data_IF_706252996003
#
_entry.id   IF_706252996003
#
_cell.length_a   1.000
_cell.length_b   1.000
_cell.length_c   1.000
_cell.angle_alpha   90.00
_cell.angle_beta   90.00
_cell.angle_gamma   90.00
#
_symmetry.space_group_name_H-M   'P 1'
#
loop_
_entity.id
_entity.type
_entity.pdbx_description
1 polymer ?
#
# COMPACT_ATOMS: atom_id res chain seq x y z
N UNK A 1 11.22 2.87 -15.33
CA UNK A 1 10.47 3.06 -14.53
C UNK A 1 10.10 1.87 -13.67
N UNK A 2 9.72 1.03 -14.62
CA UNK A 2 8.69 -0.38 -13.41
C UNK A 2 10.06 -0.32 -12.46
N UNK A 3 11.43 -0.63 -12.69
CA UNK A 3 12.03 -1.28 -11.76
C UNK A 3 12.24 -0.76 -10.68
N UNK A 4 12.51 0.76 -10.72
CA UNK A 4 12.34 1.42 -9.55
C UNK A 4 11.32 1.91 -8.79
N UNK A 5 10.13 1.29 -8.80
CA UNK A 5 8.62 1.28 -8.39
C UNK A 5 8.70 -0.26 -7.60
N UNK A 6 9.69 -1.31 -7.85
CA UNK A 6 9.28 -2.63 -7.22
C UNK A 6 10.87 -2.83 -6.94
N UNK A 7 11.43 -2.17 -6.76
CA UNK A 7 12.90 -2.23 -6.67
C UNK A 7 12.61 -1.73 -3.96
N UNK A 8 12.98 -2.09 -3.85
CA UNK A 8 13.69 -1.45 -2.30
C UNK A 8 14.96 -0.18 -2.12
N UNK A 9 15.91 -0.09 -3.11
CA UNK A 9 16.42 0.90 -3.27
C UNK A 9 16.31 2.24 -3.62
N UNK A 10 16.80 3.41 -3.27
CA UNK A 10 16.94 4.46 -2.97
C UNK A 10 15.99 5.59 -2.44
N UNK A 11 15.91 6.53 -2.95
CA UNK A 11 14.95 7.51 -2.09
C UNK A 11 13.78 8.07 -2.94
N UNK A 12 12.67 8.64 -2.21
CA UNK A 12 11.65 8.82 -3.29
C UNK A 12 11.12 10.11 -2.34
N UNK A 13 11.25 10.71 -1.69
CA UNK A 13 10.71 11.73 -0.84
C UNK A 13 9.24 11.99 -0.42
N UNK A 14 8.83 13.07 -0.17
CA UNK A 14 7.52 12.64 0.71
C UNK A 14 6.15 12.78 0.18
N UNK A 15 5.85 13.70 -1.44
CA UNK A 15 5.25 13.79 -2.19
C UNK A 15 4.92 12.51 -2.55
N UNK A 16 6.00 12.31 -3.30
CA UNK A 16 5.74 10.61 -4.33
C UNK A 16 5.02 9.60 -3.34
N UNK A 17 6.02 9.29 -2.07
CA UNK A 17 5.42 8.22 -1.32
C UNK A 17 4.05 8.33 -1.10
N UNK A 18 3.26 9.92 -0.39
CA UNK A 18 1.93 9.78 -0.54
C UNK A 18 1.43 9.18 -1.59
N UNK A 19 1.55 9.82 -2.60
CA UNK A 19 0.91 9.68 -4.03
C UNK A 19 1.19 8.34 -4.34
N UNK A 20 1.64 7.35 -3.91
CA UNK A 20 2.00 5.84 -4.75
C UNK A 20 0.90 5.24 -3.91
N UNK A 21 0.95 5.74 -2.18
CA UNK A 21 0.47 5.09 -1.52
C UNK A 21 -1.24 5.19 -1.52
N UNK A 22 -1.65 6.31 -1.83
CA UNK A 22 -2.81 6.72 -2.44
C UNK A 22 -3.19 6.06 -3.75
N UNK A 23 -2.58 6.12 -4.62
CA UNK A 23 -2.72 5.44 -5.97
C UNK A 23 -3.10 3.83 -5.67
N UNK A 24 -2.09 3.15 -5.19
CA UNK A 24 -2.31 1.86 -4.21
C UNK A 24 -3.60 1.30 -3.57
N UNK A 25 -3.96 2.04 -2.53
CA UNK A 25 -5.33 2.20 -2.35
C UNK A 25 -6.05 2.44 -2.85
N UNK A 26 -6.18 3.15 -3.70
CA UNK A 26 -7.36 3.13 -4.97
C UNK A 26 -7.53 2.55 -5.98
N UNK A 27 -5.98 1.09 -6.47
CA UNK A 27 -6.51 0.24 -6.89
C UNK A 27 -7.26 -0.90 -6.43
N UNK A 28 -6.63 -1.23 -4.96
CA UNK A 28 -7.22 -2.01 -4.03
C UNK A 28 -8.93 -1.49 -3.54
N UNK A 29 -9.18 -0.46 -3.84
CA UNK A 29 -10.87 -0.59 -3.37
C UNK A 29 -11.27 -0.33 -5.03
N UNK A 30 -10.92 -0.07 -6.08
CA UNK A 30 -11.25 -0.12 -7.38
C UNK A 30 -11.55 -1.72 -7.66
N UNK A 31 -10.55 -2.36 -7.44
CA UNK A 31 -10.90 -3.98 -7.14
C UNK A 31 -11.96 -4.41 -6.96
N UNK A 32 -11.99 -4.23 -5.64
CA UNK A 32 -13.31 -4.54 -4.19
C UNK A 32 -14.95 -4.17 -5.25
N UNK A 33 -14.81 -2.25 -5.80
CA UNK A 33 -15.83 -2.56 -6.16
C UNK A 33 -16.24 -3.31 -7.41
N UNK A 34 -15.43 -3.38 -8.53
CA UNK A 34 -14.96 -4.22 -9.90
C UNK A 34 -15.56 -5.46 -9.37
N UNK A 35 -15.00 -6.29 -8.74
CA UNK A 35 -15.24 -7.73 -7.80
C UNK A 35 -16.30 -8.03 -7.78
N UNK A 36 -17.06 -6.84 -6.31
CA UNK A 36 -18.38 -7.01 -5.89
C UNK A 36 -19.46 -7.09 -6.73
N UNK A 37 -19.33 -5.94 -7.79
CA UNK A 37 -20.37 -5.77 -8.88
C UNK A 37 -20.50 -6.56 -9.92
N UNK A 38 -19.26 -7.35 -10.80
CA UNK A 38 -19.07 -8.48 -11.21
C UNK A 38 -19.78 -9.81 -10.48
N UNK A 39 -19.02 -10.43 -9.16
CA UNK A 39 -19.47 -11.77 -8.89
C UNK A 39 -20.82 -11.17 -8.53
N UNK A 40 -21.64 -10.55 -7.98
CA UNK A 40 -22.92 -10.27 -7.63
C UNK A 40 -23.96 -10.60 -8.72
N UNK A 41 -23.49 -10.53 -10.25
CA UNK A 41 -24.23 -10.55 -11.08
C UNK A 41 -23.70 -11.99 -12.12
N UNK A 42 -23.05 -12.42 -11.87
CA UNK A 42 -22.69 -13.47 -12.08
C UNK A 42 -23.44 -14.81 -12.57
N UNK A 43 -23.46 -15.17 -13.75
CA UNK A 43 -24.88 -16.52 -14.37
C UNK A 43 -25.26 -16.85 -13.94
N UNK A 44 -24.41 -17.57 -12.55
CA UNK A 44 -25.31 -18.87 -11.95
C UNK A 44 -25.78 -18.66 -10.54
N UNK A 45 -25.24 -17.69 -9.74
CA UNK A 45 -25.77 -16.99 -8.17
C UNK A 45 -24.89 -15.88 -8.02
N UNK A 46 -25.23 -15.25 -6.78
CA UNK A 46 -23.78 -14.47 -6.12
C UNK A 46 -23.06 -14.89 -5.33
N UNK A 47 -21.65 -14.66 -5.54
CA UNK A 47 -20.94 -15.30 -5.37
C UNK A 47 -19.40 -14.08 -4.43
N UNK A 48 -20.37 -13.75 -3.42
CA UNK A 48 -19.79 -12.10 -2.82
C UNK A 48 -18.36 -13.09 -1.77
N UNK A 49 -18.44 -14.37 -1.50
CA UNK A 49 -17.02 -14.59 -1.14
C UNK A 49 -15.89 -14.35 -1.96
N UNK A 50 -15.67 -14.78 -3.24
CA UNK A 50 -14.86 -14.59 -4.03
C UNK A 50 -14.65 -13.29 -4.43
N UNK A 51 -15.53 -12.20 -4.34
CA UNK A 51 -15.08 -10.70 -4.37
C UNK A 51 -14.13 -10.58 -3.23
N UNK A 52 -14.41 -10.61 -2.39
CA UNK A 52 -13.36 -10.90 -1.15
C UNK A 52 -12.34 -11.49 -1.19
N UNK A 53 -12.11 -12.67 -1.34
CA UNK A 53 -11.11 -13.24 -1.67
C UNK A 53 -10.03 -12.50 -3.06
N UNK A 54 -10.77 -12.37 -3.99
CA UNK A 54 -9.99 -11.53 -4.60
C UNK A 54 -9.87 -10.16 -4.59
N UNK A 55 -10.08 -9.59 -3.63
CA UNK A 55 -9.37 -8.51 -2.78
C UNK A 55 -8.83 -8.25 -1.89
N UNK A 56 -9.13 -9.72 -1.03
CA UNK A 56 -7.17 -9.81 0.42
C UNK A 56 -6.26 -10.11 -1.21
N UNK A 57 -6.04 -11.29 -1.68
CA UNK A 57 -5.16 -10.94 -2.75
C UNK A 57 -4.74 -10.24 -3.44
N UNK A 58 -5.08 -8.86 -4.35
CA UNK A 58 -4.69 -7.68 -4.78
C UNK A 58 -4.65 -6.88 -3.69
N UNK A 59 -5.31 -7.18 -2.46
CA UNK A 59 -4.85 -6.39 -0.89
C UNK A 59 -3.60 -6.63 -0.51
N UNK A 60 -2.97 -8.15 -0.55
CA UNK A 60 -2.04 -7.92 -0.07
C UNK A 60 -0.98 -7.79 -1.00
N UNK A 61 -1.04 -7.83 -2.29
CA UNK A 61 -0.12 -7.44 -3.44
C UNK A 61 0.45 -5.87 -3.04
N UNK A 62 -0.84 -5.15 -2.91
CA UNK A 62 -0.54 -3.72 -2.34
C UNK A 62 0.42 -3.28 -1.53
N UNK A 63 -0.24 -4.19 -0.65
CA UNK A 63 0.58 -4.40 0.39
C UNK A 63 2.08 -4.78 1.16
N UNK A 64 2.36 -5.40 0.11
CA UNK A 64 4.11 -5.81 -0.45
C UNK A 64 4.63 -4.43 -1.01
N UNK A 65 3.85 -3.86 -1.99
CA UNK A 65 4.51 -2.80 -3.13
C UNK A 65 4.22 -1.66 -2.17
N UNK A 66 3.32 -1.40 -1.40
CA UNK A 66 3.59 -0.36 -0.19
C UNK A 66 4.33 -0.48 0.75
N UNK A 67 5.03 -1.77 1.49
CA UNK A 67 5.77 -2.02 2.66
C UNK A 67 7.55 -1.27 1.79
N UNK A 68 7.42 -1.78 0.51
CA UNK A 68 8.82 -1.64 -0.40
C UNK A 68 8.97 0.21 -0.33
N UNK A 69 7.64 0.66 -0.74
CA UNK A 69 7.98 2.48 -0.83
C UNK A 69 7.98 2.73 0.33
N UNK A 70 7.44 2.61 1.54
CA UNK A 70 7.80 2.65 3.06
C UNK A 70 9.07 2.40 3.55
N UNK A 71 10.02 1.39 2.72
CA UNK A 71 11.25 1.15 3.53
C UNK A 71 11.94 2.16 2.40
N UNK A 72 12.07 2.86 1.51
CA UNK A 72 12.74 3.90 0.59
C UNK A 72 12.47 5.39 1.49
N UNK A 73 11.22 5.40 2.08
CA UNK A 73 10.54 7.00 3.30
C UNK A 73 11.38 6.62 3.86
N UNK A 74 11.60 5.67 4.99
CA UNK A 74 12.08 5.50 6.09
C UNK A 74 13.76 5.79 5.93
N UNK A 75 14.14 5.24 4.65
CA UNK A 75 15.89 6.04 4.19
C UNK A 75 16.04 7.03 4.21
N UNK A 76 14.68 7.98 3.55
CA UNK A 76 14.96 9.34 3.27
C UNK A 76 15.03 10.00 4.72
N UNK A 77 14.69 9.40 5.87
CA UNK A 77 14.48 9.84 7.02
C UNK A 77 15.73 9.63 8.09
N UNK A 78 16.42 8.84 6.85
CA UNK A 78 17.74 7.76 7.58
C UNK A 78 17.09 7.31 9.04
N UNK A 79 15.57 7.02 8.65
CA UNK A 79 15.32 5.87 10.43
C UNK A 79 15.62 4.15 9.66
N UNK A 80 15.81 3.52 10.49
CA UNK A 80 15.91 1.79 10.37
C UNK A 80 15.12 1.33 9.60
N UNK A 81 15.41 0.23 8.78
CA UNK A 81 14.12 -0.87 8.18
C UNK A 81 13.47 -0.97 9.13
N UNK A 82 13.64 -1.67 10.20
CA UNK A 82 12.64 -2.35 11.39
C UNK A 82 11.64 -1.68 11.53
N UNK A 83 11.53 -0.48 11.54
CA UNK A 83 10.44 0.19 11.75
C UNK A 83 9.34 -0.10 11.32
N UNK A 84 8.95 -0.43 9.98
CA UNK A 84 8.19 -1.61 9.34
C UNK A 84 7.76 -2.17 9.69
N UNK A 85 8.10 -2.66 11.19
CA UNK A 85 7.59 -3.53 12.16
C UNK A 85 5.85 -3.22 12.73
N UNK A 86 6.21 -1.53 12.77
CA UNK A 86 4.94 -0.93 13.64
C UNK A 86 3.76 -1.40 12.81
N UNK A 87 3.53 -1.62 11.25
CA UNK A 87 2.73 -2.05 10.01
C UNK A 87 2.11 -3.15 10.28
N UNK A 88 2.50 -4.18 11.20
CA UNK A 88 1.91 -5.23 11.87
C UNK A 88 0.74 -5.10 12.86
N UNK A 89 1.33 -3.69 13.84
CA UNK A 89 0.28 -3.47 14.70
C UNK A 89 -0.79 -2.88 14.47
N UNK A 90 -2.05 -3.33 14.33
CA UNK A 90 -3.62 -2.44 14.08
C UNK A 90 -3.62 -1.51 14.81
N UNK A 91 -3.74 -0.16 14.11
CA UNK A 91 -3.82 1.40 14.71
C UNK A 91 -2.32 1.59 14.96
N UNK A 92 -1.71 1.58 14.83
CA UNK A 92 -0.60 1.97 15.46
C UNK A 92 0.05 2.28 13.86
N UNK A 93 -0.29 1.17 13.19
CA UNK A 93 0.26 1.09 11.16
C UNK A 93 -0.61 2.11 10.42
N UNK A 94 -1.31 3.09 11.14
CA UNK A 94 -2.23 3.92 10.72
C UNK A 94 -1.64 4.92 11.32
N UNK A 95 -1.39 5.31 12.47
CA UNK A 95 -0.65 6.26 13.01
C UNK A 95 0.90 6.55 12.46
N UNK A 96 1.30 5.51 12.39
CA UNK A 96 3.05 5.08 11.46
C UNK A 96 2.87 5.85 10.08
N UNK A 97 1.91 5.64 9.27
CA UNK A 97 1.59 5.85 8.14
C UNK A 97 1.69 7.35 7.81
N UNK A 98 0.81 7.65 8.51
CA UNK A 98 0.45 9.11 8.44
C UNK A 98 1.63 10.06 9.35
N UNK A 99 2.75 9.94 10.15
CA UNK A 99 3.69 10.15 10.84
C UNK A 99 5.01 10.40 9.48
N UNK A 100 4.71 9.22 8.64
CA UNK A 100 6.19 8.52 7.79
C UNK A 100 5.92 9.92 6.87
N UNK A 101 3.97 9.52 6.09
CA UNK A 101 3.57 10.52 5.29
C UNK A 101 4.38 12.48 5.74
N UNK A 102 4.27 12.51 6.69
CA UNK A 102 4.20 14.30 7.58
C UNK A 102 5.75 14.47 7.39
N UNK A 103 6.61 13.69 8.28
CA UNK A 103 8.03 14.04 8.47
C UNK A 103 8.92 14.28 7.97
N UNK A 104 9.83 15.38 7.78
CA UNK A 104 10.96 15.90 6.75
C UNK A 104 12.05 15.02 6.28
N UNK A 105 12.37 15.22 5.56
CA UNK A 105 13.20 13.84 5.23
C UNK A 105 14.75 14.94 5.65
N UNK A 106 15.90 13.93 5.96
CA UNK A 106 17.07 14.17 6.47
C UNK A 106 17.46 15.58 5.88
N UNK A 107 17.41 15.96 4.38
CA UNK A 107 17.74 16.48 3.28
C UNK A 107 17.06 17.88 2.57
N UNK A 108 15.58 17.98 3.52
CA UNK A 108 14.70 18.97 3.67
C UNK A 108 14.93 20.36 4.62
#
# INVERSE_FOLDING_TARGET
MLNSFISSEGRIGRFAFILRIAILAAIVYGVWMWASHFFAHWHHGTFGTLAVFMTIVFGLIASFIGLMQLLKRLRDMGKAAYNTLWMFVPGVNLLFLLYVAVAPSKGE
#
